data_IF_667051151500
#
_entry.id   IF_667051151500
#
_cell.length_a   1.000
_cell.length_b   1.000
_cell.length_c   1.000
_cell.angle_alpha   90.00
_cell.angle_beta   90.00
_cell.angle_gamma   90.00
#
_symmetry.space_group_name_H-M   'P 1'
#
loop_
_entity.id
_entity.type
_entity.pdbx_description
1 polymer ?
#
# COMPACT_ATOMS: atom_id res chain seq x y z
N UNK A 1 29.17 7.93 16.05
CA UNK A 1 28.50 7.04 14.80
C UNK A 1 27.34 8.22 14.42
N UNK A 2 26.13 7.90 15.51
CA UNK A 2 24.93 8.66 14.93
C UNK A 2 24.92 9.53 14.83
N UNK A 3 25.70 10.80 15.61
CA UNK A 3 25.74 12.10 14.67
C UNK A 3 26.77 12.50 13.67
N UNK A 4 27.66 11.59 13.18
CA UNK A 4 28.28 11.64 11.80
C UNK A 4 27.08 11.18 10.70
N UNK A 5 26.17 9.97 10.58
CA UNK A 5 25.19 9.72 9.95
C UNK A 5 24.14 11.14 9.70
N UNK A 6 24.12 11.43 10.84
CA UNK A 6 22.66 12.05 10.85
C UNK A 6 23.23 13.78 10.18
N UNK A 7 24.61 14.29 10.21
CA UNK A 7 25.35 14.96 9.55
C UNK A 7 25.50 14.89 8.07
N UNK A 8 25.77 13.41 7.86
CA UNK A 8 25.56 13.17 6.45
C UNK A 8 24.43 13.14 5.46
N UNK A 9 23.46 12.93 6.56
CA UNK A 9 22.18 13.08 5.97
C UNK A 9 21.49 14.36 5.93
N UNK A 10 22.51 15.50 5.92
CA UNK A 10 22.27 16.93 6.53
C UNK A 10 21.24 17.21 7.20
N UNK A 11 20.87 16.54 8.35
CA UNK A 11 19.76 16.12 9.36
C UNK A 11 18.37 16.02 8.44
N UNK A 12 17.98 15.75 6.97
CA UNK A 12 16.87 15.13 6.06
C UNK A 12 16.14 14.07 6.79
N UNK A 13 15.71 14.00 7.63
CA UNK A 13 14.88 12.52 8.63
C UNK A 13 13.54 13.07 7.69
N UNK A 14 13.18 13.98 7.26
CA UNK A 14 11.55 14.34 6.38
C UNK A 14 11.58 13.50 5.01
N UNK A 15 11.83 11.96 4.56
CA UNK A 15 11.92 11.50 3.72
C UNK A 15 10.20 11.18 3.85
N UNK A 16 9.75 11.65 2.51
CA UNK A 16 8.44 11.75 2.12
C UNK A 16 8.33 10.66 1.75
N UNK A 17 7.39 9.95 2.50
CA UNK A 17 6.69 8.65 2.36
C UNK A 17 5.35 8.47 1.39
N UNK A 18 5.18 7.28 1.37
CA UNK A 18 3.88 7.21 0.42
C UNK A 18 2.64 7.12 1.03
N UNK A 19 2.89 7.37 2.59
CA UNK A 19 1.47 7.94 3.52
C UNK A 19 1.23 9.39 3.14
N UNK A 20 1.69 10.20 2.74
CA UNK A 20 1.93 11.39 2.76
C UNK A 20 0.78 11.87 1.25
N UNK A 21 0.88 10.73 0.51
CA UNK A 21 0.23 11.01 -0.83
C UNK A 21 -1.04 10.42 -0.90
N UNK A 22 -1.12 9.12 -0.33
CA UNK A 22 -2.53 7.92 0.04
C UNK A 22 -3.80 8.71 -0.09
N UNK A 23 -4.03 10.00 0.88
CA UNK A 23 -5.01 10.64 0.95
C UNK A 23 -5.04 11.55 -0.23
N UNK A 24 -4.34 12.40 -0.82
CA UNK A 24 -4.70 12.96 -2.23
C UNK A 24 -4.89 12.06 -3.17
N UNK A 25 -3.83 11.47 -3.00
CA UNK A 25 -4.68 10.22 -4.49
C UNK A 25 -5.92 9.67 -4.30
N UNK A 26 -6.37 9.33 -3.08
CA UNK A 26 -7.61 8.89 -3.09
C UNK A 26 -8.74 9.77 -3.34
N UNK A 27 -8.54 11.39 -2.72
CA UNK A 27 -9.40 12.25 -2.77
C UNK A 27 -9.46 12.84 -4.73
N UNK A 28 -8.46 13.18 -4.90
CA UNK A 28 -7.80 12.88 -6.38
C UNK A 28 -9.44 11.79 -7.26
N UNK A 29 -9.21 10.83 -7.22
CA UNK A 29 -9.96 9.41 -7.88
C UNK A 29 -11.95 9.71 -7.31
N UNK A 30 -11.99 10.68 -6.30
CA UNK A 30 -13.39 11.11 -5.98
C UNK A 30 -14.09 10.59 -4.39
N UNK A 31 -12.76 9.88 -3.94
CA UNK A 31 -13.66 9.23 -2.43
C UNK A 31 -13.77 10.21 -1.36
N UNK A 32 -14.67 10.13 -0.48
CA UNK A 32 -15.00 10.30 0.15
C UNK A 32 -15.36 9.95 1.92
N UNK A 33 -15.26 10.90 2.72
CA UNK A 33 -15.98 10.28 3.64
C UNK A 33 -15.43 8.63 4.51
N UNK A 34 -16.57 7.64 4.65
CA UNK A 34 -16.28 6.71 4.90
C UNK A 34 -15.12 5.65 4.29
N UNK A 35 -15.61 5.59 2.54
CA UNK A 35 -14.99 4.47 1.72
C UNK A 35 -13.61 5.38 1.57
N UNK A 36 -13.01 6.64 1.60
CA UNK A 36 -12.13 7.34 1.65
C UNK A 36 -11.12 7.02 3.07
N UNK A 37 -11.41 6.51 4.24
CA UNK A 37 -11.10 6.20 5.72
C UNK A 37 -10.80 4.95 5.47
N UNK A 38 -11.70 3.90 5.57
CA UNK A 38 -11.37 2.55 4.79
C UNK A 38 -10.41 2.14 3.45
N UNK A 39 -10.02 3.11 2.72
CA UNK A 39 -9.44 2.44 1.89
C UNK A 39 -8.33 3.23 2.15
N UNK A 40 -8.03 4.29 2.70
CA UNK A 40 -6.86 5.10 3.56
C UNK A 40 -6.04 3.91 4.65
N UNK A 41 -7.13 3.34 5.69
CA UNK A 41 -6.75 2.48 6.29
C UNK A 41 -5.65 1.16 5.66
N UNK A 42 -5.98 0.48 4.38
CA UNK A 42 -5.95 -0.45 4.02
C UNK A 42 -4.65 -0.06 3.20
N UNK A 43 -4.49 1.20 2.75
CA UNK A 43 -3.06 1.63 1.43
C UNK A 43 -2.53 1.90 3.22
N UNK A 44 -2.59 2.75 4.35
CA UNK A 44 -1.70 2.58 5.07
C UNK A 44 -0.84 1.32 5.42
N UNK A 45 -1.38 0.09 5.72
CA UNK A 45 -0.93 -0.80 6.08
C UNK A 45 0.18 -1.34 4.66
N UNK A 46 -0.34 -1.35 3.62
CA UNK A 46 0.48 -1.33 2.25
C UNK A 46 1.61 -1.18 2.21
N UNK A 47 1.90 0.67 2.71
CA UNK A 47 2.67 1.44 3.02
C UNK A 47 4.10 1.10 4.07
N UNK A 48 3.63 0.96 5.02
CA UNK A 48 4.21 0.41 6.10
C UNK A 48 4.80 -1.14 5.81
N UNK A 49 4.28 -1.83 5.41
CA UNK A 49 4.78 -3.33 5.17
C UNK A 49 5.65 -3.12 4.15
N UNK A 50 5.52 -2.04 2.95
CA UNK A 50 6.75 -1.73 1.94
C UNK A 50 7.98 -1.15 2.44
N UNK A 51 7.93 -0.77 3.64
CA UNK A 51 8.58 0.19 4.59
C UNK A 51 10.16 -0.75 5.05
N UNK A 52 9.50 -2.22 5.25
CA UNK A 52 10.80 -3.02 5.70
C UNK A 52 11.40 -3.98 4.24
N UNK A 53 10.56 -3.56 3.43
CA UNK A 53 10.97 -4.13 1.87
C UNK A 53 12.25 -3.46 1.06
N UNK A 54 14.00 -3.68 1.28
CA UNK A 54 14.49 -2.90 0.73
C UNK A 54 14.75 -2.68 -0.85
N UNK A 55 13.99 -3.45 -1.50
CA UNK A 55 13.67 -3.58 -3.07
C UNK A 55 12.63 -2.79 -3.03
N UNK A 56 11.88 -1.46 -2.26
CA UNK A 56 11.29 -0.63 -2.64
C UNK A 56 12.18 0.87 -2.23
N UNK A 57 13.13 1.31 -1.75
CA UNK A 57 13.86 1.99 -1.45
C UNK A 57 14.65 2.34 -2.85
N UNK A 58 14.72 3.58 -3.27
CA UNK A 58 14.55 4.91 -4.76
C UNK A 58 13.52 4.61 -5.34
N UNK A 59 12.22 3.85 -5.06
CA UNK A 59 11.19 4.58 -5.89
C UNK A 59 10.67 5.55 -4.97
N UNK A 60 10.20 6.46 -5.84
CA UNK A 60 9.15 8.28 -5.44
C UNK A 60 8.39 7.63 -5.27
N UNK A 61 8.22 7.91 -3.53
CA UNK A 61 7.06 8.01 -3.19
C UNK A 61 5.31 8.26 -3.19
N UNK A 62 5.56 9.10 -4.16
CA UNK A 62 4.39 9.88 -4.98
C UNK A 62 3.74 8.28 -6.31
N UNK A 63 4.62 7.96 -6.71
CA UNK A 63 4.79 6.22 -7.65
C UNK A 63 4.40 4.77 -6.62
N UNK A 64 4.82 4.93 -5.63
CA UNK A 64 4.63 3.83 -4.86
C UNK A 64 3.40 4.08 -4.13
N UNK A 65 2.81 5.14 -3.38
CA UNK A 65 1.29 5.61 -3.42
C UNK A 65 0.35 5.83 -4.52
N UNK A 66 1.00 5.67 -5.58
CA UNK A 66 -0.40 5.29 -6.80
C UNK A 66 -0.10 3.88 -7.01
N UNK A 67 0.47 3.26 -6.84
CA UNK A 67 0.84 1.94 -7.73
C UNK A 67 -0.17 1.14 -6.24
N UNK A 68 0.18 1.47 -5.14
CA UNK A 68 -0.43 1.52 -3.38
C UNK A 68 -2.40 1.17 -4.10
N UNK A 69 -2.24 2.51 -4.37
CA UNK A 69 -4.25 2.90 -4.57
C UNK A 69 -4.69 1.64 -5.58
N UNK A 70 -3.88 1.46 -7.05
CA UNK A 70 -4.37 1.03 -8.04
C UNK A 70 -4.45 -0.17 -7.52
N UNK A 71 -3.70 -1.28 -7.08
CA UNK A 71 -3.72 -2.47 -6.24
C UNK A 71 -4.56 -2.60 -5.45
N UNK A 72 -4.94 -1.54 -4.50
CA UNK A 72 -6.10 -1.93 -3.59
C UNK A 72 -7.50 -1.59 -4.34
N UNK A 73 -7.66 -1.07 -5.52
CA UNK A 73 -8.98 -0.44 -6.23
C UNK A 73 -9.20 -2.23 -7.52
N UNK A 74 -8.00 -2.58 -7.72
CA UNK A 74 -8.30 -3.74 -8.62
C UNK A 74 -9.12 -4.62 -7.94
N UNK A 75 -8.85 -4.89 -6.55
CA UNK A 75 -9.50 -6.21 -5.65
C UNK A 75 -11.02 -5.42 -5.82
N UNK A 76 -11.10 -4.28 -6.04
CA UNK A 76 -12.61 -3.66 -5.96
C UNK A 76 -13.29 -3.50 -7.37
N UNK A 77 -12.77 -4.56 -8.45
CA UNK A 77 -13.22 -4.61 -9.57
C UNK A 77 -12.07 -3.30 -10.62
N UNK A 78 -11.38 -2.17 -10.53
CA UNK A 78 -11.29 -1.15 -11.02
C UNK A 78 -10.02 -2.04 -11.94
N UNK A 79 -9.90 -0.89 -12.82
CA UNK A 79 -8.76 -1.01 -14.37
C UNK A 79 -7.61 -0.27 -13.20
N UNK A 80 -6.48 -1.15 -12.97
CA UNK A 80 -5.20 -0.37 -12.77
C UNK A 80 -4.59 0.63 -13.33
N UNK A 81 -4.74 0.38 -14.58
CA UNK A 81 -4.03 1.10 -15.52
C UNK A 81 -5.03 2.56 -15.67
N UNK A 82 -6.02 2.54 -15.41
CA UNK A 82 -6.95 3.25 -15.54
C UNK A 82 -6.91 4.51 -14.47
N UNK A 83 -6.72 3.58 -13.51
CA UNK A 83 -6.73 4.39 -11.86
C UNK A 83 -5.51 5.45 -12.33
N UNK A 84 -4.18 4.27 -12.49
CA UNK A 84 -2.96 5.55 -12.83
C UNK A 84 -2.99 6.85 -13.16
N UNK A 85 -3.92 6.83 -14.40
CA UNK A 85 -4.20 7.84 -15.51
C UNK A 85 -4.53 8.78 -14.91
N UNK A 86 -5.60 8.29 -14.25
CA UNK A 86 -6.69 9.61 -13.81
C UNK A 86 -6.14 10.08 -12.65
N UNK A 87 -5.02 9.45 -12.00
CA UNK A 87 -4.63 10.10 -10.48
C UNK A 87 -3.25 10.73 -11.79
N UNK A 88 -2.64 10.43 -12.34
CA UNK A 88 -1.59 11.46 -12.94
C UNK A 88 -2.63 12.86 -13.71
N UNK A 89 -3.54 12.57 -14.60
CA UNK A 89 -3.99 13.57 -14.85
C UNK A 89 -4.79 14.83 -13.90
N UNK A 90 -5.21 14.24 -12.40
CA UNK A 90 -5.90 14.92 -11.60
C UNK A 90 -5.29 15.21 -10.16
N UNK A 91 -4.15 14.87 -10.02
CA UNK A 91 -3.15 15.12 -9.27
C UNK A 91 -1.70 15.31 -9.05
N UNK A 92 -1.02 14.70 -9.61
CA UNK A 92 0.22 14.29 -9.98
C UNK A 92 0.94 14.10 -11.94
N UNK A 93 1.11 15.46 -12.39
CA UNK A 93 0.90 15.46 -13.85
C UNK A 93 2.52 14.91 -14.23
N UNK A 94 3.33 14.89 -13.13
CA UNK A 94 4.79 13.80 -13.52
C UNK A 94 4.77 12.36 -12.92
N UNK A 95 3.32 11.74 -13.09
CA UNK A 95 3.75 10.42 -12.85
C UNK A 95 3.85 9.66 -14.03
N UNK A 96 4.83 9.13 -13.78
CA UNK A 96 5.62 7.95 -14.49
C UNK A 96 4.46 6.61 -14.96
N UNK A 97 3.35 6.30 -15.66
CA UNK A 97 2.73 5.32 -15.74
C UNK A 97 3.57 3.92 -15.72
N UNK A 98 4.32 4.00 -16.60
CA UNK A 98 5.60 3.10 -16.62
C UNK A 98 6.24 2.23 -15.24
N UNK A 99 6.63 3.35 -14.69
CA UNK A 99 7.05 3.11 -13.28
C UNK A 99 6.29 2.86 -12.13
N UNK A 100 4.90 3.09 -12.10
CA UNK A 100 3.82 2.65 -11.14
C UNK A 100 3.00 0.66 -11.95
N UNK A 101 3.02 0.83 -13.04
CA UNK A 101 2.89 -0.62 -13.06
C UNK A 101 4.42 -1.61 -12.75
N UNK A 102 5.17 -0.98 -12.89
CA UNK A 102 6.55 -1.64 -12.27
C UNK A 102 6.12 -2.01 -10.91
N UNK A 103 6.33 -0.86 -10.23
CA UNK A 103 6.10 -0.61 -8.87
C UNK A 103 5.19 -1.56 -8.33
N UNK A 104 3.82 -1.38 -9.00
CA UNK A 104 2.70 -2.72 -8.17
C UNK A 104 3.07 -3.76 -8.86
N UNK A 105 3.68 -4.14 -9.71
CA UNK A 105 4.34 -5.78 -10.06
C UNK A 105 5.24 -5.89 -8.59
N UNK A 106 5.87 -5.30 -7.94
CA UNK A 106 6.49 -5.30 -6.50
C UNK A 106 5.92 -5.73 -5.54
N UNK A 107 4.65 -4.64 -5.69
CA UNK A 107 3.50 -4.99 -4.47
C UNK A 107 3.01 -6.12 -4.68
N UNK A 108 2.76 -6.29 -5.86
CA UNK A 108 1.70 -7.72 -6.16
C UNK A 108 2.53 -9.02 -5.51
N UNK A 109 4.40 -9.28 -6.01
CA UNK A 109 4.74 -10.51 -5.46
C UNK A 109 5.15 -10.27 -3.83
N UNK A 110 5.19 -9.16 -3.74
CA UNK A 110 5.26 -8.99 -1.72
C UNK A 110 3.62 -9.63 -0.62
N UNK A 111 2.53 -9.48 -2.01
CA UNK A 111 1.72 -9.22 -1.25
C UNK A 111 1.22 -10.97 -1.10
N UNK A 112 1.11 -11.08 -2.57
CA UNK A 112 1.47 -13.07 -2.40
C UNK A 112 2.39 -13.80 -1.61
N UNK A 113 3.87 -13.05 -1.71
CA UNK A 113 4.67 -13.85 -0.41
C UNK A 113 4.20 -13.45 1.23
N UNK A 114 3.37 -12.74 1.55
CA UNK A 114 2.87 -12.34 2.53
C UNK A 114 1.73 -13.08 2.88
N UNK A 115 0.48 -13.31 1.78
CA UNK A 115 -0.89 -14.15 1.68
C UNK A 115 -0.66 -15.42 2.10
N UNK A 116 1.00 -16.19 1.30
CA UNK A 116 1.08 -17.53 1.65
C UNK A 116 1.94 -18.07 2.59
N UNK A 117 2.15 -16.58 4.00
CA UNK A 117 3.23 -16.85 4.60
C UNK A 117 1.76 -16.54 6.27
N UNK A 118 0.34 -15.89 6.24
CA UNK A 118 -0.38 -15.45 6.68
C UNK A 118 -1.43 -16.91 6.70
N UNK A 119 -1.87 -17.69 5.47
CA UNK A 119 -2.16 -18.36 5.33
C UNK A 119 -1.45 -20.05 6.19
N UNK A 120 -0.62 -20.09 5.94
CA UNK A 120 0.54 -21.09 6.82
C UNK A 120 0.13 -21.12 8.07
N UNK A 121 0.37 -19.31 8.59
CA UNK A 121 0.11 -19.53 10.37
C UNK A 121 -1.01 -19.97 10.94
N UNK A 122 -2.04 -19.01 9.67
CA UNK A 122 -4.14 -18.91 10.04
C UNK A 122 -4.61 -20.55 10.29
N UNK A 123 -3.15 -21.72 9.22
CA UNK A 123 -3.67 -23.35 9.17
C UNK A 123 -3.22 -23.98 10.38
N UNK A 124 -2.34 -23.25 10.77
CA UNK A 124 -1.07 -23.83 11.72
C UNK A 124 -2.06 -23.56 13.07
N UNK A 125 -2.74 -22.04 13.32
CA UNK A 125 -3.69 -21.97 14.70
C UNK A 125 -4.88 -22.42 14.27
N UNK A 126 -5.44 -22.85 13.47
CA UNK A 126 -7.02 -23.14 12.96
C UNK A 126 -7.14 -24.49 13.56
N UNK A 127 -6.38 -25.59 13.63
CA UNK A 127 -6.47 -26.75 13.68
C UNK A 127 -7.14 -27.22 15.18
N UNK A 128 -7.25 -26.35 16.13
CA UNK A 128 -7.83 -26.00 17.58
C UNK A 128 -8.97 -25.82 17.91
N UNK A 129 -9.82 -24.68 16.93
CA UNK A 129 -10.85 -24.55 17.41
C UNK A 129 -11.47 -23.53 16.69
N UNK A 130 -12.09 -24.29 15.26
CA UNK A 130 -12.68 -23.94 14.11
C UNK A 130 -14.34 -23.96 14.77
N UNK A 131 -14.48 -25.19 15.28
CA UNK A 131 -16.29 -25.23 15.56
C UNK A 131 -16.99 -24.48 17.06
N UNK A 132 -16.46 -23.79 17.45
CA UNK A 132 -16.70 -23.11 18.66
C UNK A 132 -17.07 -21.41 18.58
N UNK A 133 -16.24 -20.67 17.75
CA UNK A 133 -16.53 -19.43 17.05
C UNK A 133 -17.47 -19.21 16.26
N UNK A 134 -18.40 -19.64 15.13
CA UNK A 134 -18.95 -19.74 14.30
C UNK A 134 -20.31 -19.92 14.64
N UNK A 135 -20.87 -20.82 15.84
CA UNK A 135 -22.11 -20.80 16.49
C UNK A 135 -22.57 -19.89 16.76
N UNK A 136 -21.64 -18.93 17.47
CA UNK A 136 -21.64 -18.30 18.35
C UNK A 136 -21.86 -16.03 17.58
N UNK A 137 -21.67 -16.37 16.37
CA UNK A 137 -21.38 -14.87 15.80
C UNK A 137 -23.17 -14.82 14.76
N UNK A 138 -23.61 -16.10 14.77
CA UNK A 138 -24.77 -16.10 13.74
C UNK A 138 -26.11 -16.41 15.09
N UNK A 139 -25.94 -16.42 16.07
CA UNK A 139 -26.87 -15.85 17.07
C UNK A 139 -27.07 -14.75 17.96
#
# INVERSE_FOLDING_TARGET
MESLVLRELAWSLNDVVPNVFLPRVLAALGFRGQDLRALLARGEVYALSILYDVNFIGWPASETACAIVATLLEDEGFDPEGVAARVRDAAIPRLSLGRVAACRRHILGFRDALGGAVDRDARERGDGNADGALATACA
#
